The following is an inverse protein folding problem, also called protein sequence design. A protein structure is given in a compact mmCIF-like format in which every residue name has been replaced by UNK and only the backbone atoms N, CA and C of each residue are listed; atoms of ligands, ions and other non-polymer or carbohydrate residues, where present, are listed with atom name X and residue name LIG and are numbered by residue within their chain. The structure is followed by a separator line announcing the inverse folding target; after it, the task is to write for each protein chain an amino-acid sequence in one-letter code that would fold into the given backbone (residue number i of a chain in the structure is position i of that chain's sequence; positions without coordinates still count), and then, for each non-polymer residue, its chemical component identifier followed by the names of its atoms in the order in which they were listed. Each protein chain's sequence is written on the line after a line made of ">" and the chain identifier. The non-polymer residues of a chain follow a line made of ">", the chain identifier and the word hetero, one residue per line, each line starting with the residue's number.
data_IF_590372884388
#
_entry.id   IF_590372884388
#
_cell.length_a   1.000
_cell.length_b   1.000
_cell.length_c   1.000
_cell.angle_alpha   90.00
_cell.angle_beta   90.00
_cell.angle_gamma   90.00
#
_symmetry.space_group_name_H-M   'P 1'
#
loop_
_entity.id
_entity.type
_entity.pdbx_description
1 polymer ?
#
# COMPACT_ATOMS: atom_id res chain seq x y z
N UNK A 1 -60.46 5.40 33.47
CA UNK A 1 -60.04 4.95 31.93
C UNK A 1 -59.01 5.98 31.52
N UNK A 2 -57.77 4.93 31.59
CA UNK A 2 -56.03 5.52 31.75
C UNK A 2 -55.75 5.27 30.54
N UNK A 3 -55.53 6.27 29.60
CA UNK A 3 -54.80 6.32 28.51
C UNK A 3 -52.95 6.56 28.42
N UNK A 4 -52.70 6.01 28.84
CA UNK A 4 -50.77 6.15 28.82
C UNK A 4 -50.27 6.36 27.48
N UNK A 5 -49.55 7.41 27.67
CA UNK A 5 -49.25 7.69 26.44
C UNK A 5 -47.69 7.29 26.75
N UNK A 6 -47.13 6.56 25.84
CA UNK A 6 -45.90 6.21 25.88
C UNK A 6 -44.97 6.83 25.56
N UNK A 7 -44.11 7.52 25.97
CA UNK A 7 -42.76 8.64 25.80
C UNK A 7 -42.07 8.21 24.61
N UNK A 8 -42.41 8.31 23.43
CA UNK A 8 -41.50 8.04 22.89
C UNK A 8 -40.00 8.17 22.56
N UNK A 9 -39.29 6.74 23.09
CA UNK A 9 -37.93 6.61 23.53
C UNK A 9 -37.01 7.19 22.14
N UNK A 10 -36.58 8.47 22.55
CA UNK A 10 -35.39 8.49 21.70
C UNK A 10 -34.95 7.51 20.54
N UNK A 11 -34.61 7.80 19.01
CA UNK A 11 -33.38 7.36 18.38
C UNK A 11 -32.59 8.49 18.07
N UNK A 12 -32.05 8.92 19.09
CA UNK A 12 -30.88 10.06 18.45
C UNK A 12 -29.52 9.03 19.05
N UNK A 13 -29.16 8.47 17.42
CA UNK A 13 -27.95 7.56 17.96
C UNK A 13 -27.29 7.73 16.26
N UNK A 14 -26.03 8.34 16.55
CA UNK A 14 -25.39 8.26 16.10
C UNK A 14 -24.71 7.87 14.67
N UNK A 15 -25.23 8.76 13.99
CA UNK A 15 -25.38 8.90 12.32
C UNK A 15 -24.22 9.82 11.45
N UNK A 16 -23.43 10.68 12.25
CA UNK A 16 -22.81 12.04 11.84
C UNK A 16 -21.39 11.24 11.59
N UNK A 17 -20.71 10.72 12.34
CA UNK A 17 -19.58 10.33 12.12
C UNK A 17 -18.75 9.49 10.69
N UNK A 18 -19.54 8.66 10.23
CA UNK A 18 -19.23 7.73 9.52
C UNK A 18 -18.51 6.39 10.09
N UNK A 19 -17.79 5.44 9.29
CA UNK A 19 -16.89 4.41 9.66
C UNK A 19 -16.09 4.94 10.86
N UNK A 20 -15.94 3.78 11.64
CA UNK A 20 -14.75 3.96 12.73
C UNK A 20 -13.46 4.31 12.26
N UNK A 21 -12.95 3.52 10.80
CA UNK A 21 -11.74 3.95 10.24
C UNK A 21 -11.21 5.35 10.14
N UNK A 22 -13.04 6.10 9.70
CA UNK A 22 -12.46 7.26 9.17
C UNK A 22 -12.03 8.05 10.44
N UNK A 23 -12.88 8.40 11.50
CA UNK A 23 -12.82 9.06 12.48
C UNK A 23 -11.16 8.92 12.85
N UNK A 24 -10.36 7.35 12.87
CA UNK A 24 -8.91 7.47 13.47
C UNK A 24 -8.67 8.10 12.21
N UNK A 25 -8.60 7.65 11.15
CA UNK A 25 -7.80 8.75 9.84
C UNK A 25 -7.81 10.49 9.78
N UNK A 26 -8.78 10.83 10.31
CA UNK A 26 -9.71 11.93 10.37
C UNK A 26 -8.45 12.52 11.20
N UNK A 27 -8.88 12.24 12.70
CA UNK A 27 -7.92 12.42 13.98
C UNK A 27 -6.36 12.13 13.27
N UNK A 28 -5.79 11.49 12.74
CA UNK A 28 -4.24 10.91 12.42
C UNK A 28 -3.83 12.47 11.31
N UNK A 29 -4.49 12.41 10.35
CA UNK A 29 -4.72 13.44 9.41
C UNK A 29 -4.47 14.94 9.94
N UNK A 30 -5.69 15.13 11.06
CA UNK A 30 -5.88 16.64 11.67
C UNK A 30 -4.82 17.20 12.21
N UNK A 31 -3.91 15.93 13.09
CA UNK A 31 -3.23 16.25 13.73
C UNK A 31 -1.65 16.85 13.58
N UNK A 32 -1.29 15.71 12.08
CA UNK A 32 0.26 15.70 11.65
C UNK A 32 -0.02 16.95 10.15
N UNK A 33 -0.75 17.16 9.87
CA UNK A 33 -0.79 17.57 8.52
C UNK A 33 -1.35 19.11 8.86
N UNK A 34 -0.35 19.91 8.97
CA UNK A 34 -0.27 21.34 9.33
C UNK A 34 -0.61 22.28 8.38
N UNK A 35 -0.97 21.98 7.07
CA UNK A 35 -0.89 22.97 5.74
C UNK A 35 -2.03 22.55 5.02
N UNK A 36 -1.63 23.04 3.80
CA UNK A 36 -3.45 22.63 3.10
C UNK A 36 -3.70 21.47 2.59
N UNK A 37 -4.73 21.02 2.65
CA UNK A 37 -5.00 19.61 2.81
C UNK A 37 -5.46 19.46 1.30
N UNK A 38 -4.79 17.87 0.94
CA UNK A 38 -4.99 17.60 -0.88
C UNK A 38 -6.77 17.39 -0.88
N UNK A 39 -7.52 17.56 -2.52
CA UNK A 39 -8.56 17.56 -2.50
C UNK A 39 -9.45 15.82 -1.82
N UNK A 40 -8.42 15.44 -2.11
CA UNK A 40 -9.01 13.79 -0.99
C UNK A 40 -9.07 13.92 0.37
N UNK A 41 -8.80 14.72 0.87
CA UNK A 41 -8.63 15.07 2.16
C UNK A 41 -10.55 15.54 2.73
N UNK A 42 -11.17 15.88 1.62
CA UNK A 42 -12.51 15.98 1.40
C UNK A 42 -13.02 14.75 2.16
N UNK A 43 -13.18 13.34 1.46
CA UNK A 43 -13.56 12.46 1.99
C UNK A 43 -13.57 11.68 3.78
N UNK A 44 -12.44 12.66 4.28
CA UNK A 44 -12.12 12.64 5.58
C UNK A 44 -12.92 14.34 6.14
N UNK A 45 -13.12 14.65 5.93
CA UNK A 45 -13.66 16.12 6.63
C UNK A 45 -14.94 16.85 6.29
N UNK A 46 -15.28 16.12 5.35
CA UNK A 46 -16.83 16.90 4.68
C UNK A 46 -17.70 16.24 5.78
N UNK A 47 -18.97 16.98 5.45
CA UNK A 47 -20.21 16.83 6.65
C UNK A 47 -20.96 15.98 5.82
N UNK A 48 -20.60 15.46 4.38
CA UNK A 48 -21.63 14.38 3.94
C UNK A 48 -20.68 12.80 4.08
N UNK A 49 -21.85 12.44 4.90
CA UNK A 49 -20.76 10.33 5.00
C UNK A 49 -22.14 10.15 4.53
N UNK A 50 -21.67 8.50 3.65
CA UNK A 50 -22.25 7.70 3.06
C UNK A 50 -23.01 6.87 3.86
N UNK A 51 -24.64 7.21 3.98
CA UNK A 51 -24.99 6.43 5.20
C UNK A 51 -24.87 4.85 5.26
N UNK A 52 -24.36 4.43 3.60
CA UNK A 52 -24.19 2.55 3.56
C UNK A 52 -22.27 2.80 3.34
N UNK A 53 -21.62 3.32 4.22
CA UNK A 53 -20.64 2.82 4.52
C UNK A 53 -20.12 2.43 5.63
N UNK A 54 -19.50 1.42 5.44
CA UNK A 54 -18.61 0.51 6.37
C UNK A 54 -17.30 0.86 6.69
N UNK A 55 -16.14 0.08 7.36
CA UNK A 55 -15.08 0.39 7.18
C UNK A 55 -14.41 -0.04 5.94
N UNK A 56 -14.87 -1.19 5.42
CA UNK A 56 -14.08 -1.81 4.30
C UNK A 56 -14.51 -1.08 2.63
N UNK A 57 -15.70 -0.31 3.13
CA UNK A 57 -16.25 0.61 1.91
C UNK A 57 -15.69 1.95 1.36
N UNK A 58 -15.33 2.31 2.80
CA UNK A 58 -14.54 3.52 2.68
C UNK A 58 -13.09 3.51 2.45
N UNK A 59 -12.82 2.46 2.94
CA UNK A 59 -11.06 2.21 2.68
C UNK A 59 -10.87 1.69 1.45
N UNK A 60 -12.32 0.60 0.79
CA UNK A 60 -12.04 1.11 -0.57
C UNK A 60 -12.02 2.38 -1.69
N UNK A 61 -13.00 2.97 -1.35
CA UNK A 61 -13.22 4.57 -1.55
C UNK A 61 -11.87 5.59 -1.51
N UNK A 62 -11.44 5.26 -0.27
CA UNK A 62 -10.55 6.19 -0.24
C UNK A 62 -9.13 6.35 -0.93
N UNK A 63 -8.71 4.84 -0.89
CA UNK A 63 -7.42 4.18 -1.45
C UNK A 63 -7.78 4.92 -3.19
N UNK A 64 -9.11 4.28 -3.57
CA UNK A 64 -9.53 4.54 -5.16
C UNK A 64 -9.52 6.17 -5.35
N UNK A 65 -9.56 6.78 -4.64
CA UNK A 65 -9.77 8.26 -4.89
C UNK A 65 -8.07 9.07 -4.92
N UNK A 66 -6.93 7.98 -4.46
CA UNK A 66 -5.51 8.49 -4.34
C UNK A 66 -5.09 7.65 -5.49
N UNK A 67 -5.24 6.41 -5.79
CA UNK A 67 -4.90 5.46 -7.10
C UNK A 67 -6.18 5.02 -7.71
N UNK A 68 -6.76 5.30 -8.91
CA UNK A 68 -7.99 5.02 -9.40
C UNK A 68 -7.42 4.25 -10.50
N UNK A 69 -8.41 2.57 -10.27
CA UNK A 69 -7.38 1.70 -11.30
C UNK A 69 -6.25 1.58 -11.38
N UNK A 70 -5.70 1.24 -10.95
CA UNK A 70 -4.02 1.42 -10.71
C UNK A 70 -3.69 2.04 -11.21
N UNK A 71 -4.43 3.57 -11.60
CA UNK A 71 -3.57 4.44 -12.66
C UNK A 71 -3.32 5.95 -11.45
N UNK A 72 -2.10 6.48 -11.90
CA UNK A 72 -1.62 7.63 -11.69
C UNK A 72 -2.43 8.91 -12.21
N UNK A 73 -2.92 10.25 -11.56
CA UNK A 73 -4.13 11.29 -11.84
C UNK A 73 -2.97 12.41 -11.61
N UNK A 74 -3.74 13.03 -11.93
CA UNK A 74 -2.93 14.53 -11.67
C UNK A 74 -2.80 15.12 -10.54
N UNK A 75 -3.92 14.65 -9.88
CA UNK A 75 -4.21 14.57 -7.76
C UNK A 75 -3.26 13.90 -6.85
N UNK A 76 -2.59 12.68 -7.86
CA UNK A 76 -2.29 11.49 -6.96
C UNK A 76 -1.29 11.62 -6.01
N UNK A 77 -0.38 12.21 -6.61
CA UNK A 77 0.96 12.70 -5.55
C UNK A 77 0.78 13.77 -4.76
N UNK A 78 -0.53 14.56 -4.95
CA UNK A 78 -0.89 15.08 -3.76
C UNK A 78 -1.56 14.27 -2.26
N UNK A 79 -2.29 13.70 -2.60
CA UNK A 79 -3.24 12.05 -2.17
C UNK A 79 -2.00 11.30 -1.45
N UNK A 80 -0.70 11.18 -2.05
CA UNK A 80 0.01 10.33 -1.51
C UNK A 80 0.55 10.37 -0.07
N UNK A 81 0.70 11.95 0.45
CA UNK A 81 0.96 12.57 1.76
C UNK A 81 -0.12 12.17 2.32
N UNK A 82 -1.44 11.84 2.12
CA UNK A 82 -2.38 11.71 3.48
C UNK A 82 -2.02 10.09 3.49
N UNK A 83 -1.72 9.18 2.66
CA UNK A 83 -1.13 8.07 2.82
C UNK A 83 -0.38 7.42 3.67
N UNK A 84 0.89 8.57 3.31
CA UNK A 84 2.33 8.49 3.87
C UNK A 84 1.62 8.73 6.02
N UNK A 85 1.34 9.89 6.17
CA UNK A 85 0.91 10.76 6.79
C UNK A 85 0.30 9.36 8.02
N UNK A 86 -0.57 8.43 7.47
CA UNK A 86 -0.99 7.13 7.72
C UNK A 86 0.03 6.56 8.01
N UNK A 87 0.62 5.97 7.28
CA UNK A 87 1.91 5.26 7.10
C UNK A 87 2.74 5.23 8.08
N UNK A 88 3.23 6.14 8.72
CA UNK A 88 3.66 6.25 9.78
C UNK A 88 3.16 6.71 11.31
N UNK A 89 2.11 6.51 11.70
CA UNK A 89 1.37 6.95 12.88
C UNK A 89 0.95 5.91 13.70
N UNK A 90 1.55 5.84 14.88
CA UNK A 90 1.70 4.51 15.44
C UNK A 90 -0.13 4.11 16.10
N UNK A 91 -1.02 5.24 15.95
CA UNK A 91 -2.45 5.38 15.60
C UNK A 91 -2.98 4.19 15.17
N UNK A 92 -2.74 4.32 13.97
CA UNK A 92 -3.32 3.23 12.78
C UNK A 92 -2.77 2.37 13.02
N UNK A 93 -3.89 1.01 13.56
CA UNK A 93 -3.32 -0.47 13.14
C UNK A 93 -2.18 -0.67 12.25
N UNK A 94 -1.46 -1.85 12.71
CA UNK A 94 -0.18 -2.57 11.42
C UNK A 94 -0.87 -2.85 10.04
N UNK A 95 -2.31 -3.75 9.91
CA UNK A 95 -3.04 -3.86 8.95
C UNK A 95 -3.49 -2.92 7.90
N UNK A 96 -3.62 -1.58 8.44
CA UNK A 96 -3.97 -0.62 7.91
C UNK A 96 -2.90 0.08 7.22
N UNK A 97 -1.60 0.14 8.14
CA UNK A 97 -0.31 0.60 7.65
C UNK A 97 0.40 -0.39 6.66
N UNK A 98 0.15 -1.55 6.99
CA UNK A 98 0.32 -2.47 5.42
C UNK A 98 -0.56 -2.04 3.83
N UNK A 99 -1.89 -1.89 4.19
CA UNK A 99 -2.41 -1.62 2.95
C UNK A 99 -1.88 -0.04 2.49
N UNK A 100 -1.78 0.98 3.27
CA UNK A 100 -1.27 1.97 3.04
C UNK A 100 0.03 2.63 2.45
N UNK A 101 1.28 1.34 3.06
CA UNK A 101 2.54 1.87 2.28
C UNK A 101 2.40 0.50 1.09
N UNK A 102 1.76 -0.15 0.93
CA UNK A 102 1.39 -1.61 -0.28
C UNK A 102 0.56 -0.34 -1.27
N UNK A 103 -0.53 0.80 -1.05
CA UNK A 103 -0.52 1.77 -2.15
C UNK A 103 0.54 2.13 -3.08
N UNK A 104 1.44 2.36 -2.01
CA UNK A 104 2.36 3.51 -2.02
C UNK A 104 3.15 2.78 -2.62
N UNK A 105 3.43 1.83 -2.51
CA UNK A 105 4.15 0.95 -3.54
C UNK A 105 3.93 0.53 -5.17
N UNK A 106 2.22 0.62 -5.04
CA UNK A 106 1.51 0.50 -6.22
C UNK A 106 1.47 1.99 -6.81
N UNK A 107 1.63 2.67 -6.15
CA UNK A 107 1.42 4.29 -7.07
C UNK A 107 3.34 4.15 -7.58
N UNK A 108 4.07 4.41 -6.47
CA UNK A 108 5.52 4.08 -7.29
C UNK A 108 5.71 3.68 -8.13
N UNK A 109 5.07 2.48 -8.52
CA UNK A 109 5.47 1.52 -9.38
C UNK A 109 4.49 1.36 -10.83
N UNK A 110 3.68 2.04 -11.19
CA UNK A 110 2.58 2.31 -12.21
C UNK A 110 2.97 1.78 -13.42
N UNK A 111 4.08 2.65 -13.27
CA UNK A 111 4.75 3.10 -15.46
C UNK A 111 5.38 1.12 -15.13
N UNK A 112 5.95 0.79 -14.34
CA UNK A 112 6.60 -0.63 -14.25
C UNK A 112 5.41 -1.70 -14.59
N UNK A 113 4.65 -1.31 -13.81
CA UNK A 113 3.69 -2.65 -13.55
C UNK A 113 2.99 -2.52 -14.84
N UNK A 114 2.45 -1.46 -15.72
CA UNK A 114 1.60 -1.04 -16.31
C UNK A 114 2.23 -2.00 -18.14
N UNK A 115 3.64 -1.28 -17.76
CA UNK A 115 4.54 -1.85 -19.26
C UNK A 115 4.66 -3.19 -19.10
N UNK A 116 4.52 -4.24 -18.00
CA UNK A 116 4.80 -5.35 -17.57
C UNK A 116 3.71 -6.06 -18.15
N UNK A 117 2.70 -5.46 -18.12
CA UNK A 117 1.39 -6.04 -18.50
C UNK A 117 0.56 -6.05 -19.65
N UNK A 118 1.24 -5.16 -20.55
CA UNK A 118 0.66 -4.61 -21.56
C UNK A 118 1.74 -4.43 -22.91
N UNK A 119 2.73 -4.97 -22.54
CA UNK A 119 3.99 -5.37 -23.68
C UNK A 119 3.71 -5.96 -24.57
N UNK A 120 4.04 -5.80 -25.81
CA UNK A 120 4.25 -4.95 -26.74
C UNK A 120 3.65 -3.31 -26.62
N UNK A 121 2.54 -3.11 -26.37
CA UNK A 121 1.61 -2.30 -26.55
C UNK A 121 1.65 -0.84 -25.45
N UNK A 122 1.34 0.54 -25.48
CA UNK A 122 1.45 1.36 -24.91
C UNK A 122 0.30 1.30 -23.74
N UNK A 123 0.51 1.47 -22.53
CA UNK A 123 -0.65 1.69 -22.08
C UNK A 123 -1.63 2.23 -21.80
N UNK A 124 -3.20 1.89 -22.09
CA UNK A 124 -4.59 3.07 -22.74
C UNK A 124 -4.48 3.90 -21.60
N UNK A 125 -4.12 4.45 -20.33
CA UNK A 125 -4.53 4.96 -19.09
C UNK A 125 -2.93 5.53 -18.88
N UNK A 126 -2.06 4.92 -19.58
CA UNK A 126 -0.50 5.66 -18.90
C UNK A 126 -0.79 6.97 -19.09
N UNK A 127 0.01 8.33 -18.04
CA UNK A 127 0.31 9.33 -17.50
C UNK A 127 1.93 9.23 -17.22
N UNK A 128 2.51 9.80 -17.90
CA UNK A 128 4.61 9.36 -17.36
C UNK A 128 4.16 10.67 -16.76
N UNK A 129 3.71 11.62 -16.86
CA UNK A 129 3.76 12.76 -15.63
C UNK A 129 3.34 12.85 -14.84
N UNK A 130 2.21 12.38 -14.47
CA UNK A 130 1.50 11.87 -13.27
C UNK A 130 2.07 11.07 -12.59
N UNK A 131 2.83 9.99 -13.05
CA UNK A 131 3.11 8.75 -12.51
C UNK A 131 4.64 8.85 -12.09
N UNK A 132 5.35 9.90 -13.10
CA UNK A 132 6.55 10.32 -12.76
C UNK A 132 6.71 10.96 -11.59
N UNK A 133 5.76 12.40 -11.31
CA UNK A 133 5.24 12.99 -9.97
C UNK A 133 4.76 12.12 -8.82
N UNK A 134 3.76 11.06 -9.15
CA UNK A 134 3.70 9.82 -7.60
C UNK A 134 5.04 9.50 -7.47
N UNK A 135 5.84 8.97 -8.43
CA UNK A 135 6.69 8.04 -7.87
C UNK A 135 7.94 8.95 -7.27
N UNK A 136 7.97 10.39 -7.62
CA UNK A 136 8.79 11.24 -6.26
C UNK A 136 8.30 11.53 -5.57
N UNK A 137 7.02 12.00 -5.38
CA UNK A 137 6.21 11.94 -3.98
C UNK A 137 6.56 10.70 -3.23
N UNK A 138 6.60 9.72 -3.25
CA UNK A 138 6.63 8.16 -2.54
C UNK A 138 7.88 8.76 -2.21
N UNK A 139 8.94 8.56 -3.43
CA UNK A 139 10.27 8.79 -2.93
C UNK A 139 10.90 9.53 -2.01
N UNK A 140 10.42 11.01 -1.70
CA UNK A 140 10.97 11.91 -0.85
C UNK A 140 10.16 11.28 0.73
N UNK A 141 9.13 10.72 0.54
CA UNK A 141 8.57 10.11 2.18
C UNK A 141 9.26 8.32 2.56
N UNK A 142 10.13 7.86 1.66
CA UNK A 142 10.77 6.51 2.02
C UNK A 142 11.85 6.82 2.78
N UNK A 143 12.45 7.93 3.26
CA UNK A 143 13.28 8.17 4.44
C UNK A 143 12.25 7.24 5.61
N UNK A 144 11.15 8.37 5.80
CA UNK A 144 10.54 8.58 6.94
C UNK A 144 9.45 6.71 7.38
N UNK A 145 8.97 6.54 6.16
CA UNK A 145 8.79 5.08 6.08
C UNK A 145 9.58 3.89 7.14
N UNK A 146 11.06 3.89 6.05
CA UNK A 146 11.87 2.98 6.92
C UNK A 146 12.40 3.25 8.15
N UNK A 147 12.44 4.39 8.84
CA UNK A 147 12.90 4.73 10.24
C UNK A 147 11.95 3.76 11.02
N UNK A 148 10.65 3.61 10.99
CA UNK A 148 9.37 2.74 11.19
C UNK A 148 9.66 0.97 10.93
N UNK A 149 11.30 1.32 10.71
CA UNK A 149 11.21 -0.90 10.14
C UNK A 149 11.36 -1.29 11.82
N UNK A 150 11.73 -1.11 12.57
CA UNK A 150 11.97 -1.68 13.74
C UNK A 150 10.69 -1.88 14.62
N UNK A 151 10.06 -0.86 14.48
CA UNK A 151 8.50 -0.72 15.60
C UNK A 151 7.15 -1.96 14.20
N UNK A 152 7.64 -2.18 13.03
CA UNK A 152 6.76 -2.86 12.12
C UNK A 152 6.67 -4.09 12.44
N UNK A 153 5.44 -4.82 12.33
CA UNK A 153 5.33 -6.49 12.24
C UNK A 153 5.69 -6.87 10.67
N UNK A 154 6.30 -8.04 10.61
CA UNK A 154 6.93 -8.72 9.73
C UNK A 154 6.21 -8.38 8.38
N UNK A 155 4.68 -8.33 7.93
CA UNK A 155 4.19 -7.90 6.67
C UNK A 155 4.21 -6.64 6.41
N UNK A 156 4.44 -5.82 7.49
CA UNK A 156 4.78 -4.13 6.98
C UNK A 156 5.95 -3.92 6.56
N UNK A 157 7.01 -4.89 6.92
CA UNK A 157 8.53 -4.75 6.98
C UNK A 157 8.92 -5.30 5.45
N UNK A 158 7.93 -6.64 4.96
CA UNK A 158 8.13 -7.13 3.57
C UNK A 158 7.72 -5.77 2.76
N UNK A 159 6.49 -5.26 3.09
CA UNK A 159 5.76 -3.82 2.21
C UNK A 159 7.32 -3.09 1.86
N UNK A 160 7.58 -2.10 3.07
CA UNK A 160 8.74 -1.38 3.11
C UNK A 160 10.06 -2.04 2.79
N UNK A 161 10.55 -3.09 2.54
CA UNK A 161 11.27 -3.47 2.02
C UNK A 161 11.17 -3.57 0.31
N UNK A 162 9.88 -3.73 0.45
CA UNK A 162 9.54 -3.40 -1.34
C UNK A 162 9.98 -2.07 -1.80
N UNK A 163 9.71 -1.10 -1.28
CA UNK A 163 9.90 0.25 -1.16
C UNK A 163 11.40 0.59 -1.29
N UNK A 164 12.03 0.01 -0.27
CA UNK A 164 13.73 0.54 -0.19
C UNK A 164 14.15 -0.03 -1.85
N UNK A 165 13.78 -1.29 -2.50
CA UNK A 165 13.97 -2.00 -3.69
C UNK A 165 13.34 -0.77 -4.80
N UNK A 166 12.56 -0.51 -4.72
CA UNK A 166 12.40 0.86 -5.59
C UNK A 166 13.12 1.49 -5.60
N UNK A 167 13.65 2.66 -4.34
CA UNK A 167 14.07 4.16 -4.64
C UNK A 167 15.06 3.10 -3.65
N UNK A 168 16.36 2.16 -4.02
CA UNK A 168 17.95 2.07 -4.01
C UNK A 168 18.84 3.32 -3.85
N UNK A 169 19.45 3.10 -2.52
CA UNK A 169 20.38 4.16 -2.22
C UNK A 169 21.34 3.53 -1.97
N UNK A 170 22.99 4.04 -1.73
CA UNK A 170 23.77 3.58 -1.51
C UNK A 170 23.74 3.82 0.23
N UNK A 171 23.12 3.82 0.85
CA UNK A 171 22.93 3.61 2.47
C UNK A 171 21.00 2.52 2.60
N UNK A 172 20.40 2.64 1.64
CA UNK A 172 18.83 1.94 1.95
C UNK A 172 19.16 0.52 1.54
N UNK A 173 20.09 0.01 0.56
CA UNK A 173 20.40 -1.63 0.36
C UNK A 173 21.36 -2.26 1.14
N UNK A 174 22.18 -0.95 1.79
CA UNK A 174 23.49 -2.05 2.69
C UNK A 174 22.68 -2.31 3.63
N UNK A 175 21.92 -1.19 4.19
CA UNK A 175 21.26 -1.43 5.50
C UNK A 175 20.14 -2.13 5.40
N UNK A 176 19.55 -2.40 4.60
CA UNK A 176 17.82 -3.62 4.62
C UNK A 176 18.85 -5.18 4.49
N UNK A 177 19.93 -5.30 3.61
CA UNK A 177 20.28 -6.41 3.52
C UNK A 177 20.49 -7.14 4.85
N UNK A 178 20.81 -6.77 5.99
CA UNK A 178 21.08 -7.73 7.29
C UNK A 178 19.90 -7.81 7.96
N UNK A 179 18.73 -7.17 7.81
CA UNK A 179 17.73 -7.16 8.41
C UNK A 179 16.57 -8.25 7.55
N UNK A 180 17.05 -8.31 6.28
CA UNK A 180 16.25 -9.54 5.02
C UNK A 180 16.77 -10.72 5.81
N UNK A 181 18.29 -10.51 5.82
CA UNK A 181 18.66 -11.94 5.75
C UNK A 181 18.23 -12.48 7.22
N UNK A 182 18.17 -11.81 8.43
CA UNK A 182 17.63 -11.84 9.55
C UNK A 182 16.16 -12.74 9.66
N UNK A 183 15.84 -11.87 8.53
CA UNK A 183 13.88 -12.38 8.41
C UNK A 183 13.99 -13.81 7.70
N UNK A 184 14.57 -13.81 6.50
CA UNK A 184 14.84 -15.11 5.85
C UNK A 184 15.45 -15.84 7.14
N UNK A 185 16.10 -16.18 7.94
CA UNK A 185 16.43 -16.94 8.80
C UNK A 185 15.59 -17.49 9.71
N UNK A 186 14.75 -16.54 10.26
CA UNK A 186 13.41 -17.03 10.80
C UNK A 186 12.25 -17.52 10.24
N UNK A 187 12.32 -17.31 8.72
CA UNK A 187 10.64 -17.61 8.01
C UNK A 187 11.71 -19.26 7.26
N UNK A 188 10.98 -20.15 7.38
CA UNK A 188 11.32 -21.46 6.76
C UNK A 188 11.16 -21.27 5.08
N UNK A 189 11.89 -21.77 4.45
CA UNK A 189 11.71 -21.90 2.85
C UNK A 189 10.83 -22.85 2.76
N UNK A 190 9.65 -21.96 1.66
CA UNK A 190 8.91 -22.78 0.88
C UNK A 190 7.26 -22.10 1.94
N UNK A 191 7.56 -21.20 2.76
CA UNK A 191 6.26 -20.46 3.04
C UNK A 191 6.27 -19.05 2.21
N UNK A 192 5.01 -18.64 1.84
CA UNK A 192 4.77 -17.88 1.03
C UNK A 192 5.77 -16.59 1.47
N UNK A 193 5.71 -16.06 2.62
CA UNK A 193 6.36 -14.88 2.95
C UNK A 193 7.48 -15.03 3.24
N UNK A 194 8.54 -16.30 3.16
CA UNK A 194 9.90 -16.48 3.56
C UNK A 194 10.08 -16.41 1.86
N UNK A 195 9.56 -16.86 0.75
CA UNK A 195 9.59 -16.92 -0.29
C UNK A 195 10.07 -15.17 -0.97
N UNK A 196 8.53 -14.29 -0.71
CA UNK A 196 8.44 -13.00 -0.77
C UNK A 196 9.62 -12.45 -0.15
N UNK A 197 10.77 -12.69 0.94
CA UNK A 197 11.66 -12.22 1.69
C UNK A 197 12.84 -12.34 0.55
N UNK A 198 13.33 -13.25 0.14
CA UNK A 198 14.10 -14.02 -1.10
C UNK A 198 14.42 -13.10 -1.97
N UNK A 199 13.16 -12.85 -2.29
CA UNK A 199 13.02 -12.34 -4.12
C UNK A 199 13.44 -11.07 -3.52
N UNK A 200 12.84 -10.26 -2.45
CA UNK A 200 13.02 -9.04 -1.99
C UNK A 200 14.58 -8.54 -1.93
N UNK A 201 15.68 -9.61 -1.21
CA UNK A 201 16.86 -10.18 -1.54
C UNK A 201 17.43 -10.02 -2.73
N UNK A 202 17.28 -10.57 -3.46
CA UNK A 202 17.31 -10.71 -5.21
C UNK A 202 16.84 -9.59 -5.68
N UNK A 203 16.19 -8.81 -5.26
CA UNK A 203 16.21 -7.57 -5.81
C UNK A 203 17.10 -6.45 -5.42
N UNK A 204 17.07 -6.39 -4.20
CA UNK A 204 18.15 -5.35 -3.57
C UNK A 204 19.73 -5.74 -3.86
N UNK A 205 20.40 -6.88 -5.44
CA UNK A 205 21.47 -6.53 -5.13
C UNK A 205 21.56 -5.67 -6.79
N UNK A 206 20.21 -5.47 -7.40
CA UNK A 206 20.33 -4.90 -8.86
C UNK A 206 21.16 -5.59 -9.72
N UNK A 207 21.03 -6.85 -9.77
CA UNK A 207 21.72 -7.78 -10.80
C UNK A 207 20.27 -8.22 -11.54
N UNK A 208 20.20 -7.48 -12.86
CA UNK A 208 19.37 -7.70 -13.78
C UNK A 208 19.09 -9.22 -14.00
N UNK A 209 20.55 -9.84 -14.37
CA UNK A 209 20.36 -11.34 -14.88
C UNK A 209 19.72 -12.39 -12.92
N UNK A 210 19.95 -12.08 -12.39
CA UNK A 210 19.80 -12.56 -10.98
C UNK A 210 18.05 -12.42 -10.85
N UNK A 211 17.57 -11.46 -10.92
CA UNK A 211 16.39 -10.38 -10.94
C UNK A 211 15.87 -11.61 -11.89
N UNK A 212 16.26 -11.31 -12.99
CA UNK A 212 15.04 -11.92 -14.49
C UNK A 212 15.45 -13.52 -14.01
N UNK A 213 16.58 -14.57 -13.59
CA UNK A 213 16.14 -15.80 -12.86
C UNK A 213 15.38 -16.20 -11.69
N UNK A 214 15.39 -15.00 -11.00
CA UNK A 214 14.79 -15.45 -9.63
C UNK A 214 12.63 -15.25 -9.95
N UNK A 215 12.70 -14.23 -11.12
CA UNK A 215 11.24 -14.21 -11.44
C UNK A 215 11.00 -15.20 -12.23
N UNK A 216 11.68 -15.88 -13.16
CA UNK A 216 11.16 -16.74 -13.86
C UNK A 216 10.71 -17.77 -13.49
N UNK A 217 11.77 -17.89 -11.52
CA UNK A 217 11.51 -19.18 -11.31
C UNK A 217 10.38 -19.29 -10.60
N UNK A 218 10.08 -18.18 -10.30
CA UNK A 218 8.67 -17.68 -9.53
C UNK A 218 7.15 -17.66 -10.11
N UNK A 219 7.46 -17.31 -11.16
CA UNK A 219 6.07 -17.03 -12.47
C UNK A 219 6.24 -18.35 -13.35
N UNK A 220 6.69 -19.39 -12.94
CA UNK A 220 6.67 -20.94 -13.59
C UNK A 220 5.83 -21.55 -12.99
N UNK A 221 6.04 -21.59 -11.24
CA UNK A 221 5.84 -21.96 -10.33
C UNK A 221 5.02 -22.03 -9.61
N UNK A 222 4.56 -20.88 -9.78
CA UNK A 222 3.14 -19.86 -8.76
C UNK A 222 2.49 -18.70 -9.07
N UNK A 223 2.82 -18.02 -9.77
CA UNK A 223 2.49 -16.89 -10.46
C UNK A 223 2.41 -16.55 -11.92
N UNK A 224 1.09 -15.74 -11.95
CA UNK A 224 1.25 -14.95 -13.10
C UNK A 224 2.45 -14.48 -13.66
N UNK A 225 2.90 -15.12 -14.81
CA UNK A 225 4.10 -14.25 -15.24
C UNK A 225 3.83 -13.16 -16.66
N UNK A 226 4.91 -12.76 -16.82
CA UNK A 226 4.84 -11.52 -18.26
C UNK A 226 5.71 -11.99 -19.23
N UNK A 227 4.71 -11.00 -20.21
CA UNK A 227 5.66 -11.84 -21.66
C UNK A 227 6.85 -11.81 -21.52
N UNK A 228 7.66 -12.85 -22.04
CA UNK A 228 9.27 -12.54 -22.19
C UNK A 228 10.02 -11.35 -22.42
N UNK A 229 9.48 -10.58 -23.38
CA UNK A 229 10.20 -9.52 -24.17
C UNK A 229 10.35 -8.43 -22.90
N UNK A 230 9.41 -8.42 -21.76
CA UNK A 230 9.42 -7.69 -20.96
C UNK A 230 11.19 -6.86 -20.11
N UNK A 231 11.58 -5.79 -19.79
CA UNK A 231 12.63 -5.68 -19.31
C UNK A 231 12.22 -6.39 -17.73
N UNK A 232 13.70 -6.89 -17.45
CA UNK A 232 13.59 -7.88 -16.01
C UNK A 232 13.50 -6.74 -14.94
N UNK A 233 13.70 -5.64 -14.57
CA UNK A 233 12.68 -4.87 -13.57
C UNK A 233 12.10 -4.59 -13.54
N UNK A 234 10.67 -4.29 -14.24
CA UNK A 234 9.19 -3.95 -14.69
C UNK A 234 8.42 -5.56 -13.94
N UNK A 235 8.92 -6.72 -15.29
CA UNK A 235 8.14 -8.08 -14.49
C UNK A 235 8.69 -7.88 -13.34
N UNK A 236 9.62 -7.83 -12.86
CA UNK A 236 10.26 -8.15 -11.04
C UNK A 236 9.28 -7.30 -10.29
N UNK A 237 9.32 -6.09 -10.59
CA UNK A 237 7.66 -5.24 -9.49
C UNK A 237 6.67 -5.76 -10.01
N UNK A 238 6.16 -6.06 -10.78
CA UNK A 238 4.94 -6.48 -10.98
C UNK A 238 4.56 -7.86 -10.29
N UNK A 239 5.48 -8.69 -10.40
CA UNK A 239 5.92 -9.89 -9.56
C UNK A 239 5.36 -9.99 -8.13
N UNK A 240 6.46 -8.94 -7.69
CA UNK A 240 6.31 -8.03 -6.11
C UNK A 240 4.84 -7.30 -5.93
N UNK A 241 4.49 -6.86 -6.87
CA UNK A 241 2.76 -6.18 -6.35
C UNK A 241 2.10 -7.41 -6.70
N UNK A 242 1.93 -8.44 -7.21
CA UNK A 242 0.99 -9.62 -6.92
C UNK A 242 1.01 -10.30 -5.54
N UNK A 243 2.99 -10.32 -4.99
CA UNK A 243 2.78 -10.95 -3.58
C UNK A 243 2.33 -10.01 -2.65
N UNK A 244 2.89 -8.84 -2.87
CA UNK A 244 2.10 -8.06 -1.61
C UNK A 244 0.03 -7.45 -1.62
N UNK A 245 -0.18 -7.73 -2.20
CA UNK A 245 -1.53 -8.08 -3.11
C UNK A 245 -1.74 -9.53 -2.70
N UNK A 246 -1.55 -10.53 -2.60
CA UNK A 246 -2.03 -11.69 -2.01
C UNK A 246 -1.80 -11.33 -0.76
N UNK A 247 -0.67 -10.98 0.01
CA UNK A 247 -0.69 -11.20 1.63
C UNK A 247 -1.60 -10.09 2.00
N UNK A 248 -2.06 -8.80 1.35
CA UNK A 248 -3.18 -7.42 1.38
C UNK A 248 -4.88 -8.73 1.52
N UNK A 249 -4.67 -9.59 0.59
CA UNK A 249 -6.07 -10.14 1.07
C UNK A 249 -6.38 -11.16 2.20
N UNK A 250 -4.72 -12.14 2.25
CA UNK A 250 -4.93 -13.17 3.43
C UNK A 250 -5.06 -12.09 4.89
N UNK A 251 -4.38 -10.85 4.93
CA UNK A 251 -4.85 -9.84 6.40
C UNK A 251 -6.18 -9.68 6.81
N UNK A 252 -6.84 -9.71 5.51
CA UNK A 252 -8.05 -8.88 5.35
C UNK A 252 -9.13 -10.26 5.80
N UNK A 253 -8.90 -11.54 5.54
CA UNK A 253 -9.97 -12.65 5.40
C UNK A 253 -9.67 -13.18 6.91
N UNK A 254 -8.32 -12.85 7.54
CA UNK A 254 -8.14 -13.31 9.06
C UNK A 254 -8.86 -12.77 10.08
N UNK A 255 -9.29 -13.45 10.71
CA UNK A 255 -10.32 -13.19 11.68
C UNK A 255 -9.63 -11.80 12.70
N UNK A 256 -9.72 -10.58 12.79
CA UNK A 256 -8.96 -9.84 14.03
C UNK A 256 -9.14 -10.55 15.51
N UNK A 257 -8.11 -10.91 15.60
CA UNK A 257 -8.43 -12.11 16.92
C UNK A 257 -6.88 -12.66 17.13
N UNK A 258 -5.78 -12.03 16.99
CA UNK A 258 -4.95 -12.53 18.23
C UNK A 258 -4.10 -11.06 18.35
#
# INVERSE_FOLDING_TARGET
>A
MDTNAEPEQTRHTTNAAGPPIRQLFRNVIADRMKGPQPPQAAMLFDSEVDPCWDDRSFLGDFYSEILHQDTCQPATADGLALVTALAVDDRVPARHRFQAVDLLFRAATVAERHLAETWPTTPQHADPHSEARARSAVQAHVPALLARWSAECPVVRLALAGLAVVFPTDRTLPALTPHLQTFTHQHTQGTDIGDYVRFVLVLATQNDDQILTATEKLTDAYWTGTARGVPARPRALHLLGQMLTKVGIELTRAPAGQ
#
